data_IF_495400121837
#
_entry.id   IF_495400121837
#
_cell.length_a   1.000
_cell.length_b   1.000
_cell.length_c   1.000
_cell.angle_alpha   90.00
_cell.angle_beta   90.00
_cell.angle_gamma   90.00
#
_symmetry.space_group_name_H-M   'P 1'
#
loop_
_entity.id
_entity.type
_entity.pdbx_description
1 polymer ?
#
# COMPACT_ATOMS: atom_id res chain seq x y z
N UNK A 1 17.18 -40.17 20.21
CA UNK A 1 15.98 -40.11 19.56
C UNK A 1 16.19 -41.91 19.63
N UNK A 2 15.36 -43.17 20.68
CA UNK A 2 15.90 -44.34 20.05
C UNK A 2 14.97 -44.39 18.42
N UNK A 3 15.92 -45.71 17.50
CA UNK A 3 15.33 -46.01 16.57
C UNK A 3 13.85 -46.74 16.95
N UNK A 4 12.60 -46.52 16.40
CA UNK A 4 11.21 -46.17 16.87
C UNK A 4 11.45 -48.23 16.72
N UNK A 5 10.76 -48.44 18.03
CA UNK A 5 10.73 -50.06 18.39
C UNK A 5 9.37 -50.77 17.39
N UNK A 6 9.31 -50.05 16.24
CA UNK A 6 8.75 -50.89 15.42
C UNK A 6 9.98 -51.87 14.14
N UNK A 7 11.11 -51.29 14.51
CA UNK A 7 11.98 -52.44 14.07
C UNK A 7 12.67 -53.36 14.50
N UNK A 8 12.39 -53.18 16.40
CA UNK A 8 12.87 -54.58 17.49
C UNK A 8 11.54 -55.84 17.62
N UNK A 9 10.32 -54.95 17.31
CA UNK A 9 9.23 -55.72 17.60
C UNK A 9 8.06 -55.85 16.21
N UNK A 10 8.73 -56.62 16.06
CA UNK A 10 6.94 -57.73 15.55
C UNK A 10 6.58 -57.86 16.62
N UNK A 11 5.58 -57.99 16.66
CA UNK A 11 4.87 -58.72 17.87
C UNK A 11 5.14 -59.96 18.05
N UNK A 12 5.73 -60.21 17.23
CA UNK A 12 6.25 -61.99 17.48
C UNK A 12 7.81 -62.63 17.54
N UNK A 13 8.40 -61.36 18.34
CA UNK A 13 9.82 -61.39 19.16
C UNK A 13 9.40 -61.18 20.47
N UNK A 14 7.92 -61.22 20.84
CA UNK A 14 7.94 -61.20 22.54
C UNK A 14 7.59 -63.08 23.08
N UNK A 15 7.34 -63.62 21.92
CA UNK A 15 6.75 -64.71 22.75
C UNK A 15 8.64 -65.32 23.62
N UNK A 16 8.44 -66.06 24.68
CA UNK A 16 9.75 -66.32 25.05
C UNK A 16 10.33 -67.70 24.32
N UNK A 17 9.14 -68.34 24.31
CA UNK A 17 9.19 -69.65 23.80
C UNK A 17 9.37 -70.11 22.56
N UNK A 18 9.35 -68.37 21.28
CA UNK A 18 10.10 -68.81 20.18
C UNK A 18 11.43 -69.51 19.80
N UNK A 19 11.48 -70.56 19.56
CA UNK A 19 12.89 -70.89 19.15
C UNK A 19 13.25 -70.38 17.90
N UNK A 20 14.52 -69.40 17.71
CA UNK A 20 15.10 -68.77 16.83
C UNK A 20 15.44 -69.78 15.64
N UNK A 21 15.04 -70.21 14.86
CA UNK A 21 14.98 -71.12 13.61
C UNK A 21 16.19 -70.52 12.99
N UNK A 22 16.03 -69.47 12.47
CA UNK A 22 17.39 -68.81 11.34
C UNK A 22 18.87 -68.43 11.81
N UNK A 23 19.37 -68.19 13.25
CA UNK A 23 19.62 -68.09 13.53
C UNK A 23 20.22 -68.71 15.20
N UNK A 24 20.05 -69.59 14.96
CA UNK A 24 20.31 -71.05 16.09
C UNK A 24 21.49 -71.20 16.70
N UNK A 25 22.70 -71.33 15.92
CA UNK A 25 24.15 -71.07 16.09
C UNK A 25 24.88 -69.61 16.11
N UNK A 26 25.97 -69.47 17.00
CA UNK A 26 26.65 -68.33 16.81
C UNK A 26 27.33 -68.02 15.88
N UNK A 27 28.05 -68.99 15.14
CA UNK A 27 28.41 -69.05 13.90
C UNK A 27 28.13 -68.49 13.06
N UNK A 28 26.56 -68.33 12.42
CA UNK A 28 25.66 -68.04 11.21
C UNK A 28 25.65 -66.88 12.22
N UNK A 29 25.40 -66.46 13.11
CA UNK A 29 25.34 -65.03 13.30
C UNK A 29 26.66 -64.34 12.87
N UNK A 30 27.84 -64.56 12.78
CA UNK A 30 28.67 -64.19 12.26
C UNK A 30 29.47 -64.07 11.31
N UNK A 31 28.68 -64.75 10.56
CA UNK A 31 28.82 -65.03 8.90
C UNK A 31 28.00 -64.08 8.31
N UNK A 32 26.71 -64.13 8.68
CA UNK A 32 25.43 -62.95 8.62
C UNK A 32 26.18 -61.62 9.20
N UNK A 33 26.81 -61.61 10.15
CA UNK A 33 27.36 -59.79 10.31
C UNK A 33 28.40 -59.66 9.22
N UNK A 34 29.49 -60.54 9.06
CA UNK A 34 30.54 -60.45 7.70
C UNK A 34 29.85 -59.88 6.00
N UNK A 35 28.44 -59.96 5.93
CA UNK A 35 27.51 -60.01 4.88
C UNK A 35 27.69 -58.59 4.62
N UNK A 36 27.87 -58.11 3.42
CA UNK A 36 27.93 -56.78 3.11
C UNK A 36 26.70 -56.19 3.00
N UNK A 37 26.32 -54.71 2.98
CA UNK A 37 24.97 -53.90 3.37
C UNK A 37 24.11 -54.52 1.94
N UNK A 38 24.31 -54.73 1.26
CA UNK A 38 23.47 -54.96 0.10
C UNK A 38 22.97 -56.31 -0.08
N UNK A 39 23.66 -57.15 0.49
CA UNK A 39 23.66 -58.95 0.39
C UNK A 39 22.45 -59.22 1.70
N UNK A 40 22.42 -58.14 2.99
CA UNK A 40 21.90 -58.18 3.99
C UNK A 40 20.28 -57.44 3.78
N UNK A 41 20.36 -56.66 2.94
CA UNK A 41 19.36 -55.85 2.53
C UNK A 41 18.58 -56.59 1.34
N UNK A 42 18.83 -57.08 0.75
CA UNK A 42 18.55 -58.50 -0.22
C UNK A 42 17.72 -59.58 0.30
N UNK A 43 18.52 -60.07 1.38
CA UNK A 43 18.16 -61.09 2.21
C UNK A 43 16.66 -61.18 2.79
N UNK A 44 16.74 -59.83 3.70
CA UNK A 44 15.80 -59.31 4.50
C UNK A 44 14.27 -59.04 3.60
N UNK A 45 14.65 -58.46 2.62
CA UNK A 45 13.41 -58.40 1.57
C UNK A 45 12.64 -59.61 0.99
N UNK A 46 13.59 -60.48 0.40
CA UNK A 46 13.27 -61.80 0.17
C UNK A 46 12.91 -62.50 1.84
N UNK A 47 12.93 -62.31 3.02
CA UNK A 47 12.69 -63.20 4.39
C UNK A 47 11.11 -62.10 4.63
N UNK A 48 11.46 -60.81 4.24
CA UNK A 48 9.75 -60.42 4.95
C UNK A 48 8.90 -60.52 3.56
N UNK A 49 9.31 -61.05 2.41
CA UNK A 49 8.29 -61.29 0.94
C UNK A 49 7.62 -63.06 1.56
N UNK A 50 8.23 -63.52 1.92
CA UNK A 50 8.22 -64.72 2.44
C UNK A 50 7.31 -65.17 3.75
N UNK A 51 7.64 -64.52 4.66
CA UNK A 51 6.98 -63.88 6.03
C UNK A 51 5.54 -62.88 5.72
N UNK A 52 5.31 -62.39 4.98
CA UNK A 52 4.07 -61.66 4.01
C UNK A 52 2.98 -63.06 3.86
N UNK A 53 3.70 -63.93 3.21
CA UNK A 53 2.90 -65.38 2.55
C UNK A 53 2.31 -66.05 3.87
N UNK A 54 3.60 -66.18 4.26
CA UNK A 54 3.42 -67.08 5.33
C UNK A 54 1.94 -66.65 6.36
N UNK A 55 2.30 -64.96 6.94
CA UNK A 55 0.91 -64.27 7.38
C UNK A 55 -0.33 -64.70 6.71
N UNK A 56 -0.31 -64.52 5.62
CA UNK A 56 -1.62 -64.90 4.65
C UNK A 56 -2.24 -65.92 4.70
N UNK A 57 -1.17 -67.01 4.73
CA UNK A 57 -1.72 -68.58 5.42
C UNK A 57 -1.76 -68.63 6.51
N UNK A 58 -1.35 -67.72 7.60
CA UNK A 58 -1.90 -68.15 8.81
C UNK A 58 -2.91 -67.36 9.13
N UNK A 59 -3.38 -66.34 8.24
CA UNK A 59 -4.56 -65.60 8.44
C UNK A 59 -6.07 -67.14 7.52
N UNK A 60 -5.07 -67.65 6.39
CA UNK A 60 -6.29 -68.52 5.80
C UNK A 60 -6.36 -69.53 6.76
N UNK A 61 -5.80 -70.30 7.78
CA UNK A 61 -5.27 -71.57 8.44
C UNK A 61 -6.65 -71.00 9.96
N UNK A 62 -6.17 -69.66 10.47
CA UNK A 62 -7.42 -69.08 11.83
C UNK A 62 -8.56 -68.93 10.83
N UNK A 63 -9.37 -68.43 9.70
CA UNK A 63 -10.43 -68.89 9.27
C UNK A 63 -10.69 -70.06 8.88
N UNK A 64 -10.77 -70.87 8.66
CA UNK A 64 -10.24 -72.46 7.90
C UNK A 64 -9.23 -73.55 8.45
N UNK A 65 -9.90 -74.17 9.78
CA UNK A 65 -8.78 -75.16 10.71
C UNK A 65 -7.96 -75.97 9.66
N UNK A 66 -9.14 -76.57 8.34
CA UNK A 66 -9.05 -77.54 7.10
C UNK A 66 -7.69 -76.77 6.57
N UNK A 67 -7.26 -76.14 6.14
CA UNK A 67 -6.21 -75.52 5.79
C UNK A 67 -4.68 -75.56 6.57
N UNK A 68 -3.28 -75.89 5.78
CA UNK A 68 -1.93 -76.44 6.31
C UNK A 68 -1.95 -75.38 7.47
N UNK A 69 -0.97 -75.59 8.41
CA UNK A 69 -0.50 -74.59 9.11
C UNK A 69 1.04 -74.20 8.87
N UNK A 70 0.73 -72.72 8.31
CA UNK A 70 2.41 -72.77 8.06
C UNK A 70 3.33 -72.15 9.01
N UNK A 71 4.72 -72.53 8.49
CA UNK A 71 6.48 -72.54 9.04
C UNK A 71 6.36 -71.23 9.92
N UNK A 72 6.80 -71.62 11.00
CA UNK A 72 7.47 -70.48 11.81
C UNK A 72 7.89 -69.23 10.81
N UNK A 73 7.75 -67.84 11.06
CA UNK A 73 8.53 -66.79 10.35
C UNK A 73 9.51 -66.75 10.58
N UNK A 74 10.96 -66.25 9.65
CA UNK A 74 12.13 -66.01 9.67
C UNK A 74 12.19 -65.19 10.26
N UNK A 75 13.00 -64.24 11.08
CA UNK A 75 14.09 -63.13 11.52
C UNK A 75 14.63 -62.12 10.46
N UNK A 76 14.71 -60.68 10.62
CA UNK A 76 15.08 -59.82 9.38
C UNK A 76 16.82 -59.73 10.24
N UNK A 77 17.95 -59.90 9.22
CA UNK A 77 18.86 -59.92 9.80
C UNK A 77 19.25 -58.30 9.99
N UNK A 78 20.36 -58.32 10.85
CA UNK A 78 20.24 -56.75 11.72
C UNK A 78 20.84 -55.71 11.12
N UNK A 79 20.36 -54.75 10.61
CA UNK A 79 21.11 -53.55 10.17
C UNK A 79 21.60 -52.52 11.19
N UNK A 80 22.37 -52.09 11.08
CA UNK A 80 23.22 -51.25 12.21
C UNK A 80 22.62 -49.74 12.52
N UNK A 81 22.49 -48.67 13.26
CA UNK A 81 22.23 -47.71 13.21
C UNK A 81 22.86 -46.69 12.09
N UNK A 82 23.71 -47.00 12.39
CA UNK A 82 24.87 -45.74 11.80
C UNK A 82 24.99 -46.14 10.16
N UNK A 83 24.76 -47.48 9.75
CA UNK A 83 23.98 -48.29 8.15
C UNK A 83 23.10 -47.75 7.60
N UNK A 84 22.05 -47.28 8.41
CA UNK A 84 20.79 -46.80 8.08
C UNK A 84 20.93 -45.29 8.00
N UNK A 85 21.40 -44.52 8.73
CA UNK A 85 21.73 -43.34 8.92
C UNK A 85 22.88 -42.91 7.15
N UNK A 86 23.19 -43.94 7.38
CA UNK A 86 24.22 -43.99 5.91
C UNK A 86 23.79 -43.74 4.78
N UNK A 87 22.63 -45.30 4.51
CA UNK A 87 22.11 -44.98 3.17
C UNK A 87 20.65 -43.61 3.17
N UNK A 88 20.41 -42.71 4.51
CA UNK A 88 19.49 -41.90 4.30
C UNK A 88 19.73 -40.69 3.88
N UNK A 89 20.77 -40.24 4.51
CA UNK A 89 22.02 -39.29 4.21
C UNK A 89 22.61 -38.96 3.60
N UNK A 90 23.10 -40.25 2.15
CA UNK A 90 23.95 -40.14 1.02
C UNK A 90 23.04 -40.24 -0.32
N UNK A 91 22.66 -39.45 -0.95
CA UNK A 91 21.59 -39.73 -1.99
C UNK A 91 22.02 -41.02 -2.98
N UNK A 92 23.20 -40.97 -3.12
CA UNK A 92 23.67 -41.97 -4.28
C UNK A 92 23.01 -43.60 -3.41
N UNK A 93 23.61 -43.53 -2.08
CA UNK A 93 23.23 -44.92 -1.67
C UNK A 93 21.22 -44.98 -1.45
N UNK A 94 21.13 -44.31 -1.36
CA UNK A 94 19.45 -44.19 -0.72
C UNK A 94 18.83 -44.43 -2.24
N UNK A 95 19.18 -44.03 -3.19
CA UNK A 95 18.78 -44.26 -4.64
C UNK A 95 18.97 -46.12 -4.97
N UNK A 96 20.73 -46.37 -4.94
CA UNK A 96 20.74 -47.53 -4.86
C UNK A 96 19.89 -48.93 -4.03
N UNK A 97 20.02 -48.36 -2.71
CA UNK A 97 19.03 -49.14 -1.86
C UNK A 97 17.59 -49.22 -2.10
N UNK A 98 17.05 -47.89 -2.53
CA UNK A 98 15.52 -47.90 -2.48
C UNK A 98 14.82 -48.67 -2.90
N UNK A 99 14.82 -50.00 -3.95
CA UNK A 99 14.13 -50.95 -4.29
C UNK A 99 14.42 -52.17 -3.02
N UNK A 100 15.27 -52.29 -2.27
CA UNK A 100 16.04 -53.25 -1.16
C UNK A 100 14.91 -53.06 0.22
N UNK A 101 15.41 -51.83 0.35
CA UNK A 101 14.29 -51.02 1.50
C UNK A 101 12.95 -51.84 1.78
N UNK A 102 12.86 -52.26 2.74
CA UNK A 102 10.80 -52.58 3.09
C UNK A 102 10.13 -50.92 3.40
N UNK A 103 9.06 -51.31 3.38
CA UNK A 103 8.20 -50.56 3.45
C UNK A 103 8.14 -49.24 4.48
N UNK A 104 8.17 -50.14 5.93
CA UNK A 104 8.25 -49.78 7.31
C UNK A 104 9.58 -49.11 7.29
N UNK A 105 10.52 -49.04 6.76
CA UNK A 105 11.99 -48.64 6.96
C UNK A 105 11.77 -46.98 5.99
N UNK A 106 11.08 -47.42 4.75
CA UNK A 106 10.90 -45.98 3.61
C UNK A 106 10.36 -45.06 4.20
N UNK A 107 9.10 -45.52 5.00
CA UNK A 107 8.06 -44.76 5.73
C UNK A 107 8.91 -43.85 7.04
N UNK A 108 9.80 -44.43 7.48
CA UNK A 108 10.47 -44.12 8.74
C UNK A 108 11.57 -43.28 8.33
N UNK A 109 12.24 -43.04 6.77
CA UNK A 109 12.91 -42.17 6.59
C UNK A 109 12.30 -40.79 6.59
N UNK A 110 11.03 -41.23 5.31
CA UNK A 110 10.21 -39.98 5.43
C UNK A 110 9.71 -39.14 6.86
N UNK A 111 9.55 -39.94 7.71
CA UNK A 111 9.05 -39.75 8.72
C UNK A 111 9.85 -38.48 9.75
N UNK A 112 11.22 -39.03 9.06
CA UNK A 112 12.31 -38.82 9.58
C UNK A 112 12.80 -37.18 9.22
N UNK A 113 12.65 -37.31 7.88
CA UNK A 113 13.07 -36.46 6.88
C UNK A 113 12.38 -34.95 7.53
N UNK A 114 11.38 -35.13 7.66
CA UNK A 114 10.08 -33.93 7.86
C UNK A 114 10.76 -33.49 9.37
N UNK A 115 10.79 -34.05 9.98
CA UNK A 115 10.76 -34.06 11.60
C UNK A 115 12.11 -33.55 11.49
N UNK A 116 13.55 -33.96 11.12
CA UNK A 116 14.53 -32.91 11.07
C UNK A 116 14.68 -31.09 10.11
N UNK A 117 13.95 -31.47 9.12
CA UNK A 117 13.05 -30.19 8.92
C UNK A 117 12.65 -29.10 9.43
N UNK A 118 11.89 -30.11 10.14
CA UNK A 118 10.57 -28.83 11.28
C UNK A 118 11.42 -28.34 11.93
N UNK A 119 12.26 -29.22 12.92
CA UNK A 119 13.96 -29.02 14.12
C UNK A 119 14.69 -27.88 13.25
N UNK A 120 15.01 -27.74 12.01
CA UNK A 120 15.93 -26.89 11.49
C UNK A 120 15.50 -25.56 11.19
N UNK A 121 13.82 -25.48 10.68
CA UNK A 121 13.04 -24.47 10.83
C UNK A 121 12.98 -23.98 12.07
N UNK A 122 12.72 -24.46 13.31
CA UNK A 122 12.82 -23.86 14.48
C UNK A 122 14.12 -23.20 15.25
N UNK A 123 15.27 -23.98 14.43
CA UNK A 123 16.31 -23.05 15.11
C UNK A 123 16.84 -21.95 14.03
N UNK A 124 16.16 -22.03 12.95
CA UNK A 124 16.76 -20.73 11.33
C UNK A 124 15.85 -20.00 11.94
N UNK A 125 14.61 -20.10 12.61
CA UNK A 125 13.56 -19.49 13.06
C UNK A 125 14.73 -18.24 13.49
N UNK A 126 14.77 -17.03 13.06
CA UNK A 126 15.69 -15.57 13.39
C UNK A 126 14.79 -15.39 14.78
N UNK A 127 15.43 -15.48 16.02
CA UNK A 127 14.73 -15.07 17.37
C UNK A 127 13.75 -14.06 16.97
N UNK A 128 13.10 -13.39 16.26
CA UNK A 128 12.33 -12.59 16.29
C UNK A 128 12.04 -12.03 17.75
N UNK A 129 12.43 -11.07 18.56
CA UNK A 129 12.18 -10.96 19.97
C UNK A 129 10.21 -11.38 20.05
N UNK A 130 10.33 -11.87 21.07
CA UNK A 130 8.50 -12.66 21.38
C UNK A 130 7.95 -11.04 21.64
N UNK A 131 8.86 -9.99 21.67
CA UNK A 131 7.84 -8.39 21.41
C UNK A 131 7.47 -8.53 20.20
N UNK A 132 8.54 -8.75 19.03
CA UNK A 132 7.75 -8.27 17.84
C UNK A 132 7.00 -9.85 17.32
N UNK A 133 6.65 -10.65 17.82
CA UNK A 133 6.22 -12.02 18.02
C UNK A 133 4.60 -11.64 18.42
N UNK A 134 4.68 -10.69 19.52
CA UNK A 134 3.38 -10.65 19.95
C UNK A 134 2.77 -8.96 19.13
N UNK A 135 3.61 -8.33 18.94
CA UNK A 135 3.27 -7.26 18.25
C UNK A 135 2.71 -7.64 16.66
N UNK A 136 2.88 -8.93 16.33
CA UNK A 136 2.45 -9.54 14.80
C UNK A 136 0.65 -10.03 15.43
N UNK A 137 0.83 -10.64 16.73
CA UNK A 137 -0.24 -11.28 17.42
C UNK A 137 -0.90 -10.15 17.86
N UNK A 138 -1.44 -8.93 17.30
CA UNK A 138 -2.92 -8.25 17.59
C UNK A 138 -3.90 -9.12 17.51
N UNK A 139 -3.96 -9.99 17.96
CA UNK A 139 -5.69 -10.46 18.08
C UNK A 139 -6.34 -8.42 18.65
N UNK A 140 -7.72 -8.55 18.50
CA UNK A 140 -8.09 -7.20 18.18
C UNK A 140 -8.04 -7.14 19.59
N UNK A 141 -7.22 -5.56 20.36
CA UNK A 141 -7.09 -5.35 21.17
C UNK A 141 -8.15 -4.91 22.05
N UNK A 142 -8.50 -5.46 23.55
CA UNK A 142 -9.28 -5.50 23.98
C UNK A 142 -10.07 -4.14 23.76
N UNK A 143 -12.11 -4.01 23.75
CA UNK A 143 -11.95 -2.92 23.49
C UNK A 143 -11.91 -1.91 24.98
N UNK A 144 -12.12 -1.01 24.72
CA UNK A 144 -11.58 -0.49 25.86
C UNK A 144 -12.62 1.05 25.70
N UNK A 145 -13.86 0.26 26.38
CA UNK A 145 -14.77 1.16 26.59
C UNK A 145 -14.14 2.89 26.92
N UNK A 146 -14.31 4.13 25.90
CA UNK A 146 -13.80 5.26 26.53
C UNK A 146 -15.08 5.72 27.29
N UNK A 147 -15.30 6.17 27.83
CA UNK A 147 -16.31 7.33 28.94
C UNK A 147 -16.90 8.04 27.76
N UNK A 148 -17.54 8.45 27.53
CA UNK A 148 -18.08 9.20 26.23
C UNK A 148 -19.09 10.38 26.74
N UNK A 149 -18.39 11.44 27.12
CA UNK A 149 -18.98 12.70 27.81
C UNK A 149 -19.94 13.52 26.56
N UNK A 150 -20.93 13.52 26.65
CA UNK A 150 -22.26 14.19 25.93
C UNK A 150 -21.75 15.70 25.56
N UNK A 151 -21.24 16.04 26.51
CA UNK A 151 -20.82 17.62 26.55
C UNK A 151 -19.59 18.14 26.23
N UNK A 152 -18.69 17.12 26.50
CA UNK A 152 -16.98 17.15 25.77
C UNK A 152 -17.17 17.35 24.01
N UNK A 153 -16.56 18.71 23.60
CA UNK A 153 -16.41 18.97 21.90
C UNK A 153 -15.82 17.62 21.90
N UNK A 154 -16.35 17.06 20.67
CA UNK A 154 -16.33 16.07 19.92
C UNK A 154 -14.66 16.69 19.08
N UNK A 155 -13.42 16.12 19.94
CA UNK A 155 -11.96 15.99 19.45
C UNK A 155 -12.19 14.38 18.62
N UNK A 156 -12.34 14.96 17.10
CA UNK A 156 -11.95 13.94 16.18
C UNK A 156 -10.05 13.47 16.29
N UNK A 157 -9.88 12.28 16.68
CA UNK A 157 -8.47 11.71 16.83
C UNK A 157 -8.02 11.55 15.18
N UNK A 158 -6.39 12.44 14.73
CA UNK A 158 -6.44 12.18 13.61
C UNK A 158 -5.26 10.80 13.62
N UNK A 159 -5.84 10.22 12.90
CA UNK A 159 -5.45 8.67 12.48
C UNK A 159 -3.65 8.48 12.31
N UNK A 160 -2.74 7.83 12.90
CA UNK A 160 -1.33 7.44 12.27
C UNK A 160 -0.87 7.60 10.75
N UNK A 161 -2.21 7.26 10.34
CA UNK A 161 -1.81 6.79 8.69
C UNK A 161 -1.34 8.51 7.80
N UNK A 162 -2.26 9.59 8.00
CA UNK A 162 -2.06 10.79 7.68
C UNK A 162 -0.61 11.37 8.10
N UNK A 163 -0.16 10.86 9.48
CA UNK A 163 0.92 11.53 10.02
C UNK A 163 2.45 10.87 9.17
N UNK A 164 1.99 9.26 8.53
CA UNK A 164 3.19 8.65 7.53
C UNK A 164 2.76 9.13 6.11
N UNK A 165 1.78 9.72 5.73
CA UNK A 165 1.47 9.78 4.39
C UNK A 165 2.09 11.61 4.55
N UNK A 166 1.98 12.12 5.16
CA UNK A 166 2.10 13.95 5.29
C UNK A 166 4.12 14.38 5.21
N UNK A 167 4.98 13.74 5.03
CA UNK A 167 6.42 13.52 4.61
C UNK A 167 6.32 13.67 3.08
N UNK A 168 5.84 13.01 2.60
CA UNK A 168 5.91 12.55 0.98
C UNK A 168 4.73 13.04 0.14
N UNK A 169 4.12 13.39 0.54
CA UNK A 169 2.67 14.22 -0.13
C UNK A 169 2.20 15.27 0.73
N UNK A 170 1.80 16.31 -0.18
CA UNK A 170 0.40 17.04 0.64
C UNK A 170 -0.71 16.44 0.28
N UNK A 171 -1.09 16.44 1.94
CA UNK A 171 -2.51 15.70 1.93
C UNK A 171 -3.93 17.41 1.82
N UNK A 172 -4.91 16.57 0.87
CA UNK A 172 -5.49 17.94 0.14
C UNK A 172 -6.79 18.21 1.66
N UNK A 173 -6.87 19.52 1.48
CA UNK A 173 -7.83 19.66 2.90
C UNK A 173 -8.98 19.23 3.50
N UNK A 174 -9.53 18.50 2.65
CA UNK A 174 -11.06 18.20 2.84
C UNK A 174 -10.94 16.86 3.32
N UNK A 175 -9.38 16.13 3.35
CA UNK A 175 -9.13 15.14 4.45
C UNK A 175 -9.76 15.19 5.36
N UNK A 176 -8.98 16.63 6.29
CA UNK A 176 -9.74 16.90 7.49
C UNK A 176 -10.90 17.28 7.75
N UNK A 177 -11.65 16.95 6.96
CA UNK A 177 -13.50 17.10 7.39
C UNK A 177 -13.23 15.81 8.73
N UNK A 178 -14.45 16.25 9.23
CA UNK A 178 -14.40 15.45 10.86
C UNK A 178 -15.18 13.78 10.14
N UNK A 179 -15.96 14.11 9.52
CA UNK A 179 -16.41 12.72 8.87
C UNK A 179 -15.55 11.44 7.99
N UNK A 180 -14.74 13.01 7.65
CA UNK A 180 -13.30 12.18 6.69
C UNK A 180 -12.13 11.37 7.14
N UNK A 181 -12.14 12.06 8.66
CA UNK A 181 -11.35 11.54 9.38
C UNK A 181 -11.55 10.57 10.33
N UNK A 182 -13.05 10.59 10.52
CA UNK A 182 -13.61 9.68 11.40
C UNK A 182 -13.96 8.00 10.48
N UNK A 183 -14.06 8.40 9.19
CA UNK A 183 -14.00 7.32 8.25
C UNK A 183 -12.62 6.64 8.28
N UNK A 184 -11.83 7.44 8.09
CA UNK A 184 -9.79 7.12 8.26
C UNK A 184 -9.85 6.43 9.15
N UNK A 185 -10.32 6.71 9.91
CA UNK A 185 -10.23 5.88 11.30
C UNK A 185 -10.72 4.93 11.69
N UNK A 186 -11.81 4.69 11.28
CA UNK A 186 -12.53 3.52 11.35
C UNK A 186 -12.27 2.62 10.28
N UNK A 187 -12.05 2.70 9.10
CA UNK A 187 -11.27 1.97 8.28
C UNK A 187 -9.57 2.21 7.69
N UNK A 188 -9.36 2.42 8.76
CA UNK A 188 -7.48 2.39 8.50
C UNK A 188 -6.66 1.20 8.30
N UNK A 189 -7.35 0.07 8.36
CA UNK A 189 -6.46 -1.33 7.71
C UNK A 189 -7.19 -1.52 5.83
N UNK A 190 -8.24 -1.42 5.96
CA UNK A 190 -8.56 -1.64 4.36
C UNK A 190 -8.59 -0.14 3.53
N UNK A 191 -8.28 1.31 3.92
CA UNK A 191 -7.56 1.98 3.03
C UNK A 191 -6.77 1.50 1.83
N UNK A 192 -6.94 2.36 0.87
CA UNK A 192 -6.15 2.31 -0.29
C UNK A 192 -4.79 2.28 -0.04
N UNK A 193 -4.04 1.01 -0.63
CA UNK A 193 -2.03 2.10 -0.37
C UNK A 193 -1.75 1.79 -2.04
N UNK A 194 -0.44 2.26 -2.08
CA UNK A 194 0.64 2.37 -3.34
C UNK A 194 1.83 1.79 -2.80
N UNK A 195 1.95 0.98 -3.51
CA UNK A 195 3.31 0.42 -3.54
C UNK A 195 4.61 1.68 -3.64
N UNK A 196 5.32 2.13 -2.61
CA UNK A 196 6.71 3.69 -3.14
C UNK A 196 7.69 2.43 -3.57
N UNK A 197 8.11 2.46 -4.32
CA UNK A 197 9.39 2.17 -4.49
C UNK A 197 10.79 3.47 -4.16
N UNK A 198 11.57 3.03 -3.17
CA UNK A 198 12.65 4.27 -3.35
C UNK A 198 13.60 3.74 -3.79
N UNK A 199 14.98 4.44 -3.84
CA UNK A 199 16.50 3.50 -4.35
C UNK A 199 17.32 3.40 -3.11
N UNK A 200 16.66 3.51 -1.78
CA UNK A 200 17.15 3.32 -0.47
C UNK A 200 16.66 1.81 0.37
N UNK A 201 15.48 1.76 -0.53
CA UNK A 201 14.41 0.65 0.18
C UNK A 201 14.10 0.05 -1.12
N UNK A 202 14.10 -0.95 -1.96
CA UNK A 202 14.24 -1.93 -3.05
C UNK A 202 13.08 -3.22 -2.97
N UNK A 203 12.35 -3.10 -0.94
CA UNK A 203 11.66 -4.07 -1.06
C UNK A 203 10.17 -3.23 -1.60
N UNK A 204 10.77 -1.83 -0.91
CA UNK A 204 9.02 -0.50 -1.28
C UNK A 204 8.24 -0.82 0.01
N UNK A 205 7.94 0.34 0.08
CA UNK A 205 7.06 0.63 1.36
C UNK A 205 5.40 0.84 0.87
N UNK A 206 4.38 0.58 1.95
CA UNK A 206 3.21 0.97 1.21
C UNK A 206 2.61 2.37 1.89
N UNK A 207 2.08 3.06 1.77
CA UNK A 207 1.59 4.64 1.68
C UNK A 207 0.38 4.45 1.28
N UNK A 208 -0.28 5.43 2.17
CA UNK A 208 -1.97 5.58 1.87
C UNK A 208 -2.01 6.32 0.42
N UNK A 209 -2.70 5.73 -0.70
CA UNK A 209 -2.91 6.52 -1.83
C UNK A 209 -4.10 7.18 -2.23
N UNK A 210 -3.66 8.47 -1.68
CA UNK A 210 -4.56 9.73 -1.33
C UNK A 210 -5.91 10.01 -3.02
N UNK A 211 -5.24 9.84 -4.23
CA UNK A 211 -6.46 9.96 -5.18
C UNK A 211 -7.41 8.83 -4.83
N UNK A 212 -7.06 7.67 -4.68
CA UNK A 212 -8.08 6.37 -4.68
C UNK A 212 -8.97 6.87 -2.93
N UNK A 213 -8.35 6.95 -2.15
CA UNK A 213 -8.93 7.67 -1.15
C UNK A 213 -9.92 8.72 -1.32
N UNK A 214 -10.12 9.75 -1.89
CA UNK A 214 -10.32 10.73 -2.64
C UNK A 214 -11.63 10.38 -3.06
N UNK A 215 -11.62 9.52 -4.07
CA UNK A 215 -12.24 8.46 -4.89
C UNK A 215 -13.65 7.72 -3.61
N UNK A 216 -12.87 7.27 -2.80
CA UNK A 216 -13.66 6.57 -1.71
C UNK A 216 -14.39 7.48 -1.17
N UNK A 217 -13.78 8.62 -1.18
CA UNK A 217 -14.82 9.52 0.34
C UNK A 217 -15.71 10.84 -0.44
N UNK A 218 -15.79 10.48 -1.88
CA UNK A 218 -16.31 10.93 -3.21
C UNK A 218 -15.80 12.48 -3.04
N UNK A 219 -14.64 12.95 -2.32
CA UNK A 219 -14.43 14.06 -2.61
C UNK A 219 -13.45 14.68 -4.25
N UNK A 220 -14.28 16.08 -4.44
CA UNK A 220 -13.53 16.30 -6.01
C UNK A 220 -11.92 16.85 -6.00
N UNK A 221 -11.18 16.49 -6.04
CA UNK A 221 -9.86 16.50 -6.36
C UNK A 221 -9.38 17.18 -7.61
N UNK A 222 -10.79 17.48 -8.67
CA UNK A 222 -10.10 18.07 -9.68
C UNK A 222 -9.46 19.43 -9.75
N UNK A 223 -8.30 19.23 -10.18
CA UNK A 223 -7.37 20.54 -11.12
C UNK A 223 -8.29 21.55 -11.26
N UNK A 224 -9.33 21.38 -11.93
CA UNK A 224 -10.19 22.67 -12.86
C UNK A 224 -11.02 23.28 -11.72
N UNK A 225 -11.68 22.15 -10.73
CA UNK A 225 -12.16 23.11 -9.27
C UNK A 225 -10.78 23.02 -8.51
N UNK A 226 -10.28 24.25 -8.22
CA UNK A 226 -9.01 24.89 -7.27
C UNK A 226 -9.20 24.41 -5.68
N UNK A 227 -10.69 24.42 -5.57
CA UNK A 227 -11.53 24.91 -4.37
C UNK A 227 -10.93 23.07 -3.37
N UNK A 228 -10.89 21.71 -4.44
CA UNK A 228 -11.14 20.48 -3.59
C UNK A 228 -12.43 20.49 -3.16
N UNK A 229 -13.60 21.19 -3.79
CA UNK A 229 -15.00 21.02 -3.15
C UNK A 229 -15.39 22.07 -1.96
N UNK A 230 -14.94 22.49 -1.66
CA UNK A 230 -15.28 22.91 0.45
C UNK A 230 -16.15 24.00 0.02
N UNK A 231 -16.98 24.34 0.79
CA UNK A 231 -17.90 25.51 1.18
C UNK A 231 -17.03 25.89 2.41
N UNK A 232 -17.78 27.19 2.84
CA UNK A 232 -16.91 28.09 4.13
C UNK A 232 -17.09 27.37 4.98
N UNK A 233 -18.10 26.71 5.66
CA UNK A 233 -18.21 25.91 7.06
C UNK A 233 -17.37 24.81 6.83
N UNK A 234 -17.19 24.01 6.02
CA UNK A 234 -16.25 22.58 5.58
C UNK A 234 -15.11 23.25 5.30
N UNK A 235 -14.73 24.61 5.06
CA UNK A 235 -13.07 25.11 4.97
C UNK A 235 -12.77 25.49 6.17
N UNK A 236 -13.45 25.66 7.10
CA UNK A 236 -13.30 26.23 8.52
C UNK A 236 -12.84 25.07 9.61
N UNK A 237 -13.76 24.03 9.32
CA UNK A 237 -13.64 22.84 10.00
C UNK A 237 -12.04 22.12 9.73
N UNK A 238 -12.22 22.02 8.71
CA UNK A 238 -10.74 21.43 7.75
C UNK A 238 -9.43 22.03 8.21
N UNK A 239 -9.80 23.58 8.17
CA UNK A 239 -8.59 24.28 8.41
C UNK A 239 -8.23 24.22 9.99
N UNK A 240 -9.03 24.44 11.22
CA UNK A 240 -8.75 24.00 12.23
C UNK A 240 -8.28 22.67 12.80
N UNK A 241 -8.80 21.56 11.49
CA UNK A 241 -8.11 20.33 12.06
C UNK A 241 -6.83 20.17 11.50
N UNK A 242 -6.70 21.13 10.41
CA UNK A 242 -5.32 20.55 9.95
C UNK A 242 -4.12 21.57 10.64
N UNK A 243 -4.59 22.52 11.14
CA UNK A 243 -3.88 23.21 12.22
C UNK A 243 -3.58 22.41 13.23
N UNK A 244 -4.45 21.66 14.32
CA UNK A 244 -3.80 20.61 15.16
C UNK A 244 -3.17 19.53 14.95
N UNK A 245 -3.58 19.11 13.46
CA UNK A 245 -2.50 18.62 12.76
C UNK A 245 -0.96 18.68 12.70
N UNK A 246 -0.83 20.08 11.90
CA UNK A 246 0.62 20.45 11.76
C UNK A 246 1.09 20.95 13.67
N UNK A 247 0.53 20.91 14.07
CA UNK A 247 0.40 21.54 15.64
C UNK A 247 1.13 19.90 16.69
N UNK A 248 0.36 19.07 15.73
CA UNK A 248 0.76 17.77 16.30
C UNK A 248 1.82 16.92 15.65
N UNK A 249 2.37 17.32 14.62
CA UNK A 249 3.71 16.92 13.69
C UNK A 249 5.04 17.65 14.18
N UNK A 250 4.91 18.92 14.81
CA UNK A 250 5.64 20.04 14.83
C UNK A 250 6.71 19.48 16.22
N UNK A 251 8.04 19.24 16.72
CA UNK A 251 8.67 18.89 17.34
C UNK A 251 8.34 19.39 18.49
N UNK A 252 7.78 21.47 17.96
CA UNK A 252 7.90 22.10 19.10
C UNK A 252 6.56 22.33 19.20
N UNK A 253 5.40 21.53 19.07
CA UNK A 253 4.34 21.75 19.30
C UNK A 253 3.55 23.16 18.78
N UNK A 254 2.98 23.64 19.57
CA UNK A 254 2.10 25.26 19.26
C UNK A 254 3.19 26.02 18.98
N UNK A 255 4.35 25.70 19.59
CA UNK A 255 5.37 27.34 19.75
C UNK A 255 6.19 26.58 17.99
N UNK A 256 6.35 25.57 17.29
CA UNK A 256 7.23 25.19 16.35
C UNK A 256 6.72 26.20 15.43
N UNK A 257 7.70 26.04 14.45
CA UNK A 257 7.76 27.15 13.17
C UNK A 257 6.80 26.51 12.10
N UNK A 258 6.78 25.12 12.15
CA UNK A 258 5.66 24.72 11.09
C UNK A 258 4.18 24.90 11.87
N UNK A 259 3.97 24.67 12.81
CA UNK A 259 2.88 24.79 13.66
C UNK A 259 2.35 26.21 13.28
N UNK A 260 3.27 27.41 13.89
CA UNK A 260 2.82 29.00 14.05
C UNK A 260 2.84 29.03 12.20
N UNK A 261 3.26 28.51 11.41
CA UNK A 261 3.02 28.51 10.14
C UNK A 261 1.47 28.53 9.31
N UNK A 262 0.73 27.47 9.84
CA UNK A 262 -0.28 26.84 9.26
C UNK A 262 -1.74 27.69 10.72
N UNK A 263 -1.03 27.93 11.56
CA UNK A 263 -2.21 28.49 12.50
C UNK A 263 -2.43 30.40 11.88
N UNK A 264 -0.56 31.05 11.63
CA UNK A 264 -0.89 32.31 10.81
C UNK A 264 -1.81 32.13 9.42
N UNK A 265 -1.55 30.89 9.00
CA UNK A 265 -1.79 30.88 7.63
C UNK A 265 -3.49 31.30 7.06
N UNK A 266 -3.89 30.51 7.88
CA UNK A 266 -5.45 30.62 8.23
C UNK A 266 -6.00 31.48 8.96
N UNK A 267 -5.59 31.59 10.04
CA UNK A 267 -6.36 33.24 11.03
C UNK A 267 -5.90 33.95 10.39
N UNK A 268 -4.82 34.14 9.45
CA UNK A 268 -5.19 35.25 8.27
C UNK A 268 -6.41 35.64 7.61
N UNK A 269 -7.04 34.36 6.74
CA UNK A 269 -8.35 34.60 5.79
C UNK A 269 -9.06 34.80 7.14
N UNK A 270 -9.44 33.95 8.05
CA UNK A 270 -10.80 34.09 8.48
C UNK A 270 -10.64 34.74 9.99
N UNK A 271 -9.88 35.92 9.86
CA UNK A 271 -9.98 36.85 10.92
C UNK A 271 -10.65 38.72 9.85
N UNK A 272 -10.79 37.79 8.44
CA UNK A 272 -10.82 38.86 7.45
C UNK A 272 -12.44 39.31 7.90
N UNK A 273 -13.51 40.40 7.63
CA UNK A 273 -14.83 40.46 8.23
C UNK A 273 -15.89 39.75 7.48
N UNK A 274 -14.81 39.67 6.04
CA UNK A 274 -15.48 39.54 4.56
C UNK A 274 -15.43 38.07 4.06
N UNK A 275 -14.58 37.48 4.86
CA UNK A 275 -14.17 35.89 4.88
C UNK A 275 -14.93 35.17 4.08
N UNK A 276 -16.76 34.52 4.62
CA UNK A 276 -17.87 33.99 3.90
C UNK A 276 -17.87 34.69 2.32
N UNK A 277 -17.66 35.73 2.22
CA UNK A 277 -18.21 36.28 1.17
C UNK A 277 -17.34 37.00 0.20
N UNK A 278 -15.78 36.68 0.29
CA UNK A 278 -15.29 36.40 -0.27
C UNK A 278 -14.25 35.20 -0.40
N UNK A 279 -15.16 33.88 0.10
CA UNK A 279 -14.57 32.52 -0.20
C UNK A 279 -13.90 32.01 -0.99
N UNK A 280 -14.71 32.66 -2.28
CA UNK A 280 -14.85 31.61 -3.50
C UNK A 280 -13.85 32.68 -4.22
N UNK A 281 -13.41 33.69 -3.68
CA UNK A 281 -12.36 34.42 -4.33
C UNK A 281 -11.05 34.04 -4.03
N UNK A 282 -10.99 33.26 -2.67
CA UNK A 282 -9.86 33.19 -1.75
C UNK A 282 -9.59 32.09 -1.98
N UNK A 283 -10.22 31.20 -2.15
CA UNK A 283 -9.76 29.86 -1.82
C UNK A 283 -8.74 29.17 -3.39
N UNK A 284 -8.64 29.84 -4.69
CA UNK A 284 -7.61 29.44 -5.51
C UNK A 284 -6.17 29.66 -5.08
N UNK A 285 -6.20 30.92 -4.28
CA UNK A 285 -5.15 31.69 -3.51
C UNK A 285 -4.50 30.83 -2.56
N UNK A 286 -5.07 30.12 -1.56
CA UNK A 286 -4.83 29.67 -0.54
C UNK A 286 -4.66 28.58 -1.36
N UNK A 287 -5.01 27.66 -1.92
CA UNK A 287 -4.29 26.47 -2.27
C UNK A 287 -2.87 26.27 -2.61
N UNK A 288 -2.68 27.60 -3.76
CA UNK A 288 -1.63 28.24 -4.34
C UNK A 288 -0.82 28.27 -2.94
N UNK A 289 -0.76 29.03 -1.96
CA UNK A 289 -0.29 29.47 -0.84
C UNK A 289 0.39 28.28 0.18
N UNK A 290 -0.76 27.27 0.33
CA UNK A 290 -0.30 26.06 1.20
C UNK A 290 0.54 24.98 0.07
N UNK A 291 0.62 24.84 -1.17
CA UNK A 291 0.91 23.79 -1.84
C UNK A 291 2.47 24.74 -2.16
N UNK A 292 2.41 25.95 -2.52
CA UNK A 292 4.11 26.70 -2.35
C UNK A 292 4.74 26.17 -0.63
N UNK A 293 4.30 26.38 0.38
CA UNK A 293 4.54 26.12 1.39
C UNK A 293 5.31 24.73 1.70
N UNK A 294 4.21 23.83 1.39
CA UNK A 294 4.77 22.60 1.34
C UNK A 294 6.22 22.23 0.14
N UNK A 295 6.10 23.07 -0.97
CA UNK A 295 7.29 22.87 -1.87
C UNK A 295 8.50 23.25 -1.32
N UNK A 296 8.41 24.35 -0.59
CA UNK A 296 9.34 25.05 -0.12
C UNK A 296 9.09 25.74 1.37
N UNK A 297 9.54 25.01 2.49
CA UNK A 297 9.14 25.52 3.48
C UNK A 297 9.74 26.67 4.18
N UNK A 298 8.81 27.82 4.35
CA UNK A 298 8.98 29.15 4.64
C UNK A 298 7.93 29.50 5.66
N UNK A 299 8.95 30.31 6.39
CA UNK A 299 7.97 31.09 7.72
C UNK A 299 6.83 32.08 7.15
N UNK A 300 5.84 32.24 7.67
CA UNK A 300 4.67 33.07 7.19
C UNK A 300 5.30 34.33 7.18
N UNK A 301 4.73 34.88 5.83
CA UNK A 301 5.52 36.41 5.67
C UNK A 301 4.21 37.20 5.50
N UNK A 302 3.98 37.80 6.32
CA UNK A 302 2.35 38.84 6.18
C UNK A 302 2.54 39.75 4.81
N UNK A 303 3.45 40.32 4.54
CA UNK A 303 3.20 41.16 3.49
C UNK A 303 3.05 40.51 1.85
N UNK A 304 2.94 39.30 1.80
CA UNK A 304 3.02 38.00 0.73
C UNK A 304 1.43 37.99 1.00
N UNK A 305 0.63 37.67 2.16
CA UNK A 305 -0.66 37.21 2.40
C UNK A 305 -1.43 38.66 1.94
N UNK A 306 -0.69 39.56 2.28
CA UNK A 306 -1.79 41.15 2.34
C UNK A 306 -1.69 41.36 1.11
N UNK A 307 -0.30 41.45 0.10
CA UNK A 307 -0.71 41.62 -1.26
C UNK A 307 -1.31 40.51 -2.17
N UNK A 308 -1.76 39.32 -1.87
CA UNK A 308 -2.61 38.47 -2.15
C UNK A 308 -4.36 38.52 -1.96
N UNK A 309 -4.10 39.58 -0.37
CA UNK A 309 -5.25 39.47 -0.17
C UNK A 309 -6.41 40.74 -1.50
N UNK A 310 -5.76 41.85 -1.79
CA UNK A 310 -5.46 42.54 -2.06
C UNK A 310 -6.21 42.24 -3.63
N UNK A 311 -5.31 41.31 -3.80
CA UNK A 311 -6.15 40.76 -5.41
C UNK A 311 -7.50 39.99 -5.27
N UNK A 312 -7.49 39.35 -4.28
CA UNK A 312 -8.48 38.97 -3.87
C UNK A 312 -9.92 39.62 -3.61
N UNK A 313 -10.17 40.88 -2.90
CA UNK A 313 -10.62 41.82 -2.58
C UNK A 313 -10.79 42.95 -4.33
N UNK A 314 -9.52 42.95 -5.01
CA UNK A 314 -10.06 44.05 -6.30
C UNK A 314 -11.00 42.57 -7.14
N UNK A 315 -10.68 41.32 -7.12
CA UNK A 315 -11.32 40.45 -7.77
C UNK A 315 -12.75 40.42 -7.65
N UNK A 316 -12.87 40.37 -6.10
CA UNK A 316 -14.47 40.41 -5.15
C UNK A 316 -15.67 41.41 -5.79
N UNK A 317 -14.41 42.92 -5.70
CA UNK A 317 -15.36 43.83 -5.63
C UNK A 317 -15.20 44.13 -7.43
N UNK A 318 -14.95 43.84 -8.43
CA UNK A 318 -14.81 43.49 -10.09
C UNK A 318 -16.03 43.05 -10.30
N UNK A 319 -16.31 41.44 -9.48
CA UNK A 319 -17.27 40.51 -9.72
C UNK A 319 -18.63 41.67 -9.31
N UNK A 320 -18.55 41.86 -8.20
CA UNK A 320 -19.75 42.76 -7.78
C UNK A 320 -20.57 43.42 -8.71
N UNK A 321 -19.20 44.45 -9.09
CA UNK A 321 -19.51 45.53 -9.91
C UNK A 321 -20.20 45.21 -11.68
N UNK A 322 -19.82 44.23 -12.04
CA UNK A 322 -20.37 43.87 -13.26
C UNK A 322 -20.51 42.46 -12.63
N UNK A 323 -21.74 42.27 -12.25
CA UNK A 323 -23.16 41.06 -12.59
C UNK A 323 -22.68 40.42 -13.61
N UNK A 324 -22.09 39.50 -14.04
CA UNK A 324 -22.05 39.03 -15.46
C UNK A 324 -23.30 38.83 -16.00
N UNK A 325 -23.53 40.18 -16.98
CA UNK A 325 -24.86 39.98 -17.87
C UNK A 325 -25.46 38.61 -18.49
N UNK A 326 -26.25 38.07 -17.22
CA UNK A 326 -26.96 36.70 -17.90
C UNK A 326 -27.52 36.55 -19.23
N UNK A 327 -27.23 35.92 -20.12
CA UNK A 327 -27.28 35.74 -21.61
C UNK A 327 -28.37 34.91 -22.10
N UNK A 328 -29.97 35.19 -20.91
CA UNK A 328 -31.13 34.72 -21.16
C UNK A 328 -31.91 36.14 -21.63
N UNK A 329 -31.41 36.88 -22.78
CA UNK A 329 -31.42 37.61 -23.37
C UNK A 329 -32.30 36.48 -24.49
N UNK A 330 -33.55 35.74 -24.32
CA UNK A 330 -34.22 35.65 -25.64
C UNK A 330 -34.57 36.75 -26.52
N UNK A 331 -33.69 36.75 -27.39
CA UNK A 331 -34.46 37.40 -28.65
C UNK A 331 -35.97 36.69 -29.17
N UNK A 332 -36.80 37.56 -29.26
CA UNK A 332 -38.29 37.09 -29.41
C UNK A 332 -38.48 36.50 -31.19
N UNK A 333 -38.37 34.82 -31.17
CA UNK A 333 -38.76 34.66 -32.48
C UNK A 333 -39.90 35.29 -33.05
N UNK A 334 -39.69 35.83 -34.34
CA UNK A 334 -40.48 35.97 -34.90
C UNK A 334 -41.60 35.44 -35.16
N UNK A 335 -42.93 35.59 -35.43
CA UNK A 335 -44.16 35.04 -36.14
C UNK A 335 -43.77 34.25 -37.30
N UNK A 336 -44.15 32.62 -36.40
CA UNK A 336 -44.60 31.37 -37.44
C UNK A 336 -45.06 32.02 -39.00
N UNK A 337 -44.76 31.65 -39.95
CA UNK A 337 -45.64 31.83 -41.42
C UNK A 337 -46.55 30.46 -41.19
N UNK A 338 -48.32 30.59 -41.80
CA UNK A 338 -48.43 29.42 -41.89
C UNK A 338 -48.51 28.21 -43.20
N UNK A 339 -49.13 27.35 -43.28
CA UNK A 339 -48.60 26.21 -43.94
C UNK A 339 -49.80 26.33 -45.31
N UNK A 340 -49.44 26.03 -46.70
CA UNK A 340 -50.17 26.37 -47.74
C UNK A 340 -49.29 25.56 -48.53
N UNK A 341 -50.18 24.49 -49.65
CA UNK A 341 -50.24 23.86 -50.34
C UNK A 341 -49.43 23.13 -51.56
N UNK A 342 -49.46 21.85 -51.65
CA UNK A 342 -49.22 20.86 -52.59
C UNK A 342 -50.29 21.57 -53.59
N UNK A 343 -49.78 21.81 -55.15
CA UNK A 343 -50.36 21.70 -56.42
C UNK A 343 -49.44 21.48 -57.59
N UNK A 344 -49.51 20.43 -58.36
CA UNK A 344 -49.27 19.96 -59.55
C UNK A 344 -48.27 21.32 -60.75
N UNK A 345 -47.07 20.68 -61.12
CA UNK A 345 -46.45 20.33 -62.31
C UNK A 345 -46.87 21.35 -63.46
N UNK A 346 -45.61 22.21 -64.22
CA UNK A 346 -45.83 22.11 -65.55
C UNK A 346 -44.03 22.51 -66.47
N UNK A 347 -43.85 21.65 -67.47
CA UNK A 347 -42.76 20.94 -67.87
C UNK A 347 -41.58 22.26 -68.46
N UNK A 348 -40.46 21.58 -69.26
CA UNK A 348 -39.85 22.14 -69.64
C UNK A 348 -38.73 23.55 -69.15
N UNK A 349 -37.27 23.82 -69.63
CA UNK A 349 -36.66 23.38 -70.92
C UNK A 349 -34.94 22.99 -70.50
N UNK A 350 -34.27 22.48 -71.13
CA UNK A 350 -33.01 21.54 -70.99
C UNK A 350 -31.81 22.53 -70.63
N UNK A 351 -30.63 22.62 -70.25
CA UNK A 351 -29.19 22.74 -71.17
C UNK A 351 -27.98 21.63 -70.34
N UNK A 352 -27.89 20.57 -71.07
CA UNK A 352 -26.56 19.69 -70.55
C UNK A 352 -24.97 20.52 -69.49
N UNK A 353 -24.92 19.90 -68.46
CA UNK A 353 -23.59 18.91 -68.74
C UNK A 353 -22.97 17.96 -67.60
N UNK A 354 -22.66 16.81 -68.23
CA UNK A 354 -22.33 16.03 -67.40
C UNK A 354 -20.63 16.20 -66.89
N UNK A 355 -20.18 15.67 -65.35
CA UNK A 355 -20.05 13.56 -65.40
C UNK A 355 -19.65 13.78 -64.16
N UNK A 356 -20.01 12.12 -63.91
CA UNK A 356 -19.44 11.03 -63.24
C UNK A 356 -19.17 10.90 -61.59
N UNK A 357 -19.87 10.67 -60.77
CA UNK A 357 -20.20 8.96 -60.51
C UNK A 357 -18.75 8.42 -60.19
N UNK A 358 -18.88 8.04 -59.02
CA UNK A 358 -18.70 6.04 -58.79
C UNK A 358 -18.31 6.26 -57.14
N UNK A 359 -19.76 5.35 -56.46
CA UNK A 359 -19.89 4.35 -56.46
C UNK A 359 -18.62 3.49 -55.27
N UNK A 360 -19.42 2.42 -54.91
CA UNK A 360 -20.56 1.94 -54.41
C UNK A 360 -20.33 1.14 -52.99
N UNK A 361 -20.93 0.76 -51.92
CA UNK A 361 -21.85 -0.22 -51.49
C UNK A 361 -20.49 -1.70 -51.29
N UNK A 362 -21.57 -2.77 -50.10
CA UNK A 362 -22.33 -2.61 -49.05
C UNK A 362 -21.90 -4.12 -48.49
N UNK A 363 -22.08 -4.06 -47.54
CA UNK A 363 -22.61 -5.53 -46.35
C UNK A 363 -21.27 -6.48 -46.17
N UNK A 364 -21.71 -7.10 -44.76
CA UNK A 364 -21.71 -7.95 -44.04
C UNK A 364 -20.70 -9.06 -42.94
N UNK A 365 -20.76 -8.78 -41.55
CA UNK A 365 -20.37 -9.79 -40.77
C UNK A 365 -21.04 -10.93 -40.91
N UNK A 366 -20.39 -12.07 -39.92
CA UNK A 366 -19.25 -12.72 -39.33
C UNK A 366 -19.01 -13.97 -39.27
N UNK A 367 -18.46 -14.64 -38.95
CA UNK A 367 -17.91 -15.64 -38.19
C UNK A 367 -16.65 -16.55 -38.18
N UNK A 368 -16.23 -17.08 -36.63
CA UNK A 368 -16.02 -18.68 -36.17
C UNK A 368 -14.82 -18.95 -36.63
N UNK A 369 -13.46 -19.16 -35.28
CA UNK A 369 -13.02 -20.48 -35.66
C UNK A 369 -11.67 -21.03 -35.15
N UNK A 370 -11.18 -21.10 -33.74
CA UNK A 370 -10.30 -22.31 -33.50
C UNK A 370 -9.08 -22.62 -33.60
N UNK A 371 -8.33 -23.10 -32.76
CA UNK A 371 -6.84 -24.27 -32.99
C UNK A 371 -5.30 -23.01 -33.87
N UNK A 372 -4.63 -23.33 -32.86
CA UNK A 372 -4.22 -24.04 -31.69
C UNK A 372 -1.98 -23.92 -31.63
N UNK A 373 -1.46 -24.08 -30.75
CA UNK A 373 -0.24 -24.66 -30.47
C UNK A 373 0.88 -24.92 -31.55
N UNK A 374 1.76 -24.02 -30.61
CA UNK A 374 3.23 -24.52 -30.57
C UNK A 374 4.00 -23.70 -30.68
N UNK A 375 5.70 -23.44 -30.09
CA UNK A 375 6.43 -23.11 -29.31
C UNK A 375 7.74 -22.33 -30.61
N UNK A 376 8.60 -21.42 -29.97
CA UNK A 376 9.75 -21.66 -30.41
C UNK A 376 10.48 -20.05 -30.51
N UNK A 377 11.62 -19.90 -30.52
CA UNK A 377 12.29 -19.18 -29.59
C UNK A 377 12.85 -17.66 -30.46
N UNK A 378 13.34 -16.66 -29.16
CA UNK A 378 13.91 -15.83 -28.97
C UNK A 378 14.73 -14.57 -29.89
N UNK A 379 14.82 -13.27 -29.80
CA UNK A 379 15.79 -12.73 -30.53
C UNK A 379 15.76 -11.15 -29.44
N UNK A 380 17.37 -10.87 -29.33
CA UNK A 380 17.50 -9.61 -28.03
C UNK A 380 17.65 -8.22 -29.78
N UNK A 381 16.48 -7.21 -29.23
CA UNK A 381 17.34 -6.86 -29.96
C UNK A 381 17.70 -5.16 -29.08
N UNK A 382 19.04 -4.51 -29.51
CA UNK A 382 19.69 -3.63 -28.93
C UNK A 382 18.89 -2.22 -28.55
N UNK A 383 19.19 -1.64 -27.76
CA UNK A 383 18.83 -0.39 -27.35
C UNK A 383 19.77 0.63 -27.42
N UNK A 384 20.53 1.15 -28.13
CA UNK A 384 21.37 2.38 -28.47
C UNK A 384 21.03 3.48 -29.33
N UNK A 385 19.80 3.92 -29.52
CA UNK A 385 19.29 5.06 -30.34
C UNK A 385 18.71 5.95 -29.33
N UNK A 386 18.43 5.75 -28.17
CA UNK A 386 17.47 6.89 -28.11
C UNK A 386 17.99 7.78 -26.58
N UNK A 387 19.24 7.89 -26.45
CA UNK A 387 20.02 8.48 -25.74
C UNK A 387 20.69 9.90 -25.96
N UNK A 388 20.36 9.73 -27.48
CA UNK A 388 21.39 11.35 -28.10
C UNK A 388 20.30 12.20 -27.96
N UNK A 389 19.33 12.58 -28.05
CA UNK A 389 17.95 12.96 -27.90
C UNK A 389 18.09 14.07 -26.81
N UNK A 390 18.44 12.94 -25.69
CA UNK A 390 17.50 13.88 -24.17
C UNK A 390 18.63 14.87 -23.74
N UNK A 391 20.21 14.63 -24.02
CA UNK A 391 21.15 15.81 -23.90
C UNK A 391 20.84 16.97 -24.51
N UNK A 392 20.43 17.12 -25.68
CA UNK A 392 20.37 18.34 -26.65
C UNK A 392 18.85 18.88 -25.91
N UNK A 393 18.07 18.66 -25.82
CA UNK A 393 16.86 19.24 -24.97
C UNK A 393 17.12 20.15 -23.68
N UNK A 394 18.38 19.10 -22.80
CA UNK A 394 18.45 19.52 -21.65
C UNK A 394 19.47 20.69 -22.02
N UNK A 395 19.90 21.05 -22.83
CA UNK A 395 20.70 22.54 -22.72
C UNK A 395 19.96 23.69 -22.99
N UNK A 396 19.09 23.35 -23.80
CA UNK A 396 17.83 24.46 -24.28
C UNK A 396 16.95 25.40 -23.06
N UNK A 397 16.78 24.18 -22.15
CA UNK A 397 16.31 24.54 -20.75
C UNK A 397 17.17 25.25 -20.00
N UNK A 398 18.80 24.85 -20.33
CA UNK A 398 19.15 25.39 -18.91
C UNK A 398 19.80 26.71 -19.06
N UNK A 399 19.77 27.12 -20.52
CA UNK A 399 19.86 28.44 -21.14
C UNK A 399 18.79 29.41 -21.19
N UNK A 400 17.19 29.21 -20.79
CA UNK A 400 16.13 29.31 -20.90
C UNK A 400 15.99 30.07 -19.16
N UNK A 401 16.43 29.20 -18.52
CA UNK A 401 16.47 29.48 -17.40
C UNK A 401 17.58 30.48 -16.45
N UNK A 402 18.43 30.30 -17.03
CA UNK A 402 19.86 31.31 -16.94
C UNK A 402 19.23 32.82 -17.38
N UNK A 403 18.47 32.86 -18.27
CA UNK A 403 18.16 34.00 -18.77
C UNK A 403 16.66 34.86 -18.11
N UNK A 404 16.27 34.04 -17.66
CA UNK A 404 14.52 34.39 -16.55
C UNK A 404 15.80 34.90 -15.30
N UNK A 405 16.77 34.25 -14.42
CA UNK A 405 17.22 34.25 -13.46
C UNK A 405 17.82 35.90 -13.28
N UNK A 406 18.39 35.91 -14.84
CA UNK A 406 19.46 37.38 -15.00
C UNK A 406 18.08 38.83 -14.88
N UNK A 407 16.91 38.33 -15.56
CA UNK A 407 15.91 39.28 -15.72
C UNK A 407 15.13 39.43 -14.51
N UNK A 408 14.98 38.47 -13.55
CA UNK A 408 14.55 38.90 -12.14
C UNK A 408 15.32 39.58 -11.50
N UNK A 409 16.95 39.39 -11.45
CA UNK A 409 17.78 39.92 -10.58
C UNK A 409 18.00 41.28 -10.63
N UNK A 410 17.80 42.10 -12.50
CA UNK A 410 17.54 43.17 -12.64
C UNK A 410 16.18 44.10 -12.29
N UNK A 411 15.02 43.09 -12.18
CA UNK A 411 13.80 43.62 -11.99
C UNK A 411 14.06 44.10 -10.03
N UNK A 412 14.50 43.10 -9.21
CA UNK A 412 14.70 43.35 -8.01
C UNK A 412 15.76 44.33 -7.72
N UNK A 413 16.57 44.29 -8.53
CA UNK A 413 17.48 45.82 -8.27
C UNK A 413 16.57 47.18 -8.29
N UNK A 414 15.79 47.17 -9.54
CA UNK A 414 14.91 48.56 -9.78
C UNK A 414 14.11 48.49 -8.68
N UNK A 415 13.78 47.66 -7.99
CA UNK A 415 12.47 47.62 -7.01
C UNK A 415 13.03 48.11 -5.75
N UNK A 416 14.23 48.11 -5.25
CA UNK A 416 15.00 48.15 -4.20
C UNK A 416 15.51 49.50 -4.34
N UNK A 417 15.52 50.55 -5.15
CA UNK A 417 16.08 52.00 -5.76
C UNK A 417 14.38 52.91 -5.16
N UNK A 418 13.34 51.78 -5.74
CA UNK A 418 12.39 52.72 -5.68
C UNK A 418 11.17 52.58 -4.43
N UNK A 419 11.66 51.48 -3.25
CA UNK A 419 11.56 51.72 -1.97
C UNK A 419 12.31 52.47 -1.21
N UNK A 420 13.14 52.53 -1.06
CA UNK A 420 14.37 53.74 -0.28
C UNK A 420 13.87 54.68 -0.56
N UNK A 421 13.56 55.28 -1.60
CA UNK A 421 12.92 56.81 -1.47
C UNK A 421 11.29 56.82 -1.04
N UNK A 422 10.47 55.89 -1.49
CA UNK A 422 9.45 55.93 -0.29
C UNK A 422 9.46 55.69 0.94
N UNK A 423 9.74 55.25 1.45
CA UNK A 423 10.19 54.86 2.96
C UNK A 423 11.17 55.85 3.62
N UNK A 424 11.54 56.85 3.07
CA UNK A 424 12.17 58.24 3.42
C UNK A 424 11.24 59.17 3.43
N UNK A 425 9.97 59.26 2.80
CA UNK A 425 8.86 59.90 2.64
C UNK A 425 7.91 59.57 3.72
N UNK A 426 7.85 58.43 3.88
CA UNK A 426 6.68 58.31 4.95
C UNK A 426 7.24 58.26 6.38
N UNK A 427 8.73 58.41 6.38
CA UNK A 427 9.26 58.13 7.56
C UNK A 427 9.07 59.92 8.52
N UNK A 428 9.04 61.02 7.41
CA UNK A 428 8.90 61.90 7.97
C UNK A 428 7.07 62.59 8.90
N UNK A 429 6.40 61.74 7.99
CA UNK A 429 4.60 61.50 8.09
C UNK A 429 3.87 61.27 9.14
N UNK A 430 4.72 60.33 9.99
CA UNK A 430 4.14 59.46 10.80
C UNK A 430 4.66 58.93 12.29
N UNK A 431 5.72 60.67 12.94
CA UNK A 431 6.02 60.68 14.52
C UNK A 431 4.85 61.20 15.28
N UNK A 432 3.60 61.60 14.98
CA UNK A 432 2.63 62.43 15.89
C UNK A 432 1.91 61.54 16.03
N UNK A 433 1.10 60.38 15.82
CA UNK A 433 -0.45 59.94 15.49
C UNK A 433 -0.32 58.45 16.39
N UNK A 434 -0.50 57.65 17.24
CA UNK A 434 -0.90 57.05 17.58
C UNK A 434 -0.52 56.19 19.19
N UNK A 435 -1.59 56.28 20.21
CA UNK A 435 -1.01 54.92 21.28
C UNK A 435 -1.72 53.24 21.10
N UNK A 436 -0.94 52.58 21.64
CA UNK A 436 -1.10 51.15 22.09
C UNK A 436 -2.44 50.41 21.80
N UNK A 437 -2.22 49.18 21.09
CA UNK A 437 -3.93 48.32 20.76
C UNK A 437 -2.74 46.84 21.58
N UNK A 438 -3.08 46.56 22.33
CA UNK A 438 -2.29 45.43 22.73
C UNK A 438 -3.13 43.99 24.12
N UNK A 439 -4.15 44.36 23.71
CA UNK A 439 -5.33 43.53 24.91
C UNK A 439 -5.99 42.65 23.86
N UNK A 440 -5.91 42.67 23.19
CA UNK A 440 -7.72 41.24 22.53
C UNK A 440 -6.75 40.11 22.30
N UNK A 441 -5.65 39.11 22.63
CA UNK A 441 -5.17 38.20 22.16
C UNK A 441 -4.98 36.67 22.91
N UNK A 442 -5.93 37.11 24.26
CA UNK A 442 -5.85 36.19 25.19
C UNK A 442 -6.70 34.85 25.81
N UNK A 443 -7.63 35.36 24.88
CA UNK A 443 -8.93 34.53 24.99
C UNK A 443 -8.73 33.20 24.50
N UNK A 444 -8.20 32.51 23.56
CA UNK A 444 -8.33 31.23 22.39
C UNK A 444 -7.01 30.21 23.11
N UNK A 445 -6.49 29.97 24.48
CA UNK A 445 -5.57 28.48 24.81
C UNK A 445 -6.14 28.22 25.90
N UNK A 446 -6.53 26.15 25.83
CA UNK A 446 -6.62 25.84 26.83
C UNK A 446 -5.58 26.03 28.18
N UNK A 447 -5.99 25.77 29.47
CA UNK A 447 -4.48 26.10 30.36
C UNK A 447 -4.49 24.34 30.70
N UNK A 448 -3.34 24.23 30.40
CA UNK A 448 -3.10 23.15 30.93
C UNK A 448 -3.20 23.02 32.36
N UNK A 449 -3.34 21.58 32.86
CA UNK A 449 -3.70 20.98 34.18
C UNK A 449 -2.19 21.19 35.39
N UNK A 450 -2.53 21.91 36.25
CA UNK A 450 -1.01 22.10 37.05
C UNK A 450 -1.62 21.22 38.18
N UNK A 451 -0.25 19.88 38.28
CA UNK A 451 0.30 20.07 38.83
C UNK A 451 0.86 19.81 40.14
N UNK A 452 0.63 19.87 41.34
CA UNK A 452 1.38 19.92 42.66
C UNK A 452 0.90 20.52 43.98
N UNK A 453 0.72 19.68 44.82
CA UNK A 453 0.21 20.31 46.28
C UNK A 453 1.57 18.89 46.53
N UNK A 454 2.43 19.39 47.78
CA UNK A 454 3.27 18.19 48.65
C UNK A 454 2.73 18.70 49.90
N UNK A 455 2.85 18.35 50.56
CA UNK A 455 2.61 17.84 52.57
C UNK A 455 1.55 18.09 53.16
N UNK A 456 1.18 16.57 53.87
CA UNK A 456 0.96 17.00 54.98
C UNK A 456 1.15 14.94 55.42
N UNK A 457 2.43 15.51 56.55
CA UNK A 457 2.96 14.95 57.61
C UNK A 457 1.62 15.44 58.74
N UNK A 458 0.76 14.56 59.32
CA UNK A 458 0.69 14.00 60.66
C UNK A 458 0.12 12.66 60.98
#
# INVERSE_FOLDING_TARGET
>A
MQIPLLLRSTPSIQNPQRKHVTHGTPEICDLLKTMDLQSRLEANKEIDTENRRRRKQELAHLRDPSKPMPSPRASLITITSEEYEEIRTTPSRLQAFASLLLDPVRKFFAEKDVYEKSLKRLREEPKEDEEERLRKRRVADRLIYKEYDPLAPIRVEIHQVLYEIAHISLIPLPFFANQNLEFIAANSHSLPRKKIKSDKNPQGGHLLDLEALAKTLEIDLCESDKMEGLDFILFTECANNMIAFETERDPDGATGTRAQLFIKHFAFFLNKREAPKWFNHWKPTEFKLRKNQYLVPTGFVSSVYTAEWSKVELKAELAESFPTFDSSIQFPSGPACPPTPSFRAVEEETLHLTASAAAREVTYCPNTSTQSTACFPGHKLSTEHYAHQTVQQRRSAFLGISLVLAATANLLTSARSAEVTTILHLRENVADSLPNLNTAMWFLLPQAPTTKDPTSTA
#
